data_IF_264587792032
#
_entry.id   IF_264587792032
#
_cell.length_a   1.000
_cell.length_b   1.000
_cell.length_c   1.000
_cell.angle_alpha   90.00
_cell.angle_beta   90.00
_cell.angle_gamma   90.00
#
_symmetry.space_group_name_H-M   'P 1'
#
loop_
_entity.id
_entity.type
_entity.pdbx_description
1 polymer ?
#
# COMPACT_ATOMS: atom_id res chain seq x y z
N UNK A 1 40.01 -21.64 -20.71
CA UNK A 1 39.43 -21.23 -19.28
C UNK A 1 38.55 -20.13 -19.68
N UNK A 2 38.53 -19.65 -20.84
CA UNK A 2 38.04 -17.92 -20.81
C UNK A 2 36.67 -17.90 -21.34
N UNK A 3 36.21 -19.05 -21.75
CA UNK A 3 34.79 -19.37 -22.67
C UNK A 3 33.78 -19.06 -21.73
N UNK A 4 33.72 -20.26 -20.59
CA UNK A 4 33.40 -20.61 -19.89
C UNK A 4 32.87 -19.84 -18.79
N UNK A 5 33.99 -19.18 -18.54
CA UNK A 5 33.52 -17.45 -17.34
C UNK A 5 32.82 -16.77 -18.05
N UNK A 6 33.10 -16.38 -19.33
CA UNK A 6 31.78 -15.66 -20.25
C UNK A 6 30.87 -15.99 -20.37
N UNK A 7 30.27 -16.79 -20.71
CA UNK A 7 29.27 -17.62 -20.58
C UNK A 7 28.33 -17.71 -19.38
N UNK A 8 29.18 -18.26 -18.24
CA UNK A 8 28.65 -18.15 -17.23
C UNK A 8 27.97 -16.43 -16.46
N UNK A 9 29.00 -15.79 -17.00
CA UNK A 9 28.04 -14.04 -16.50
C UNK A 9 27.07 -13.68 -17.28
N UNK A 10 26.87 -14.16 -18.71
CA UNK A 10 25.89 -13.62 -20.01
C UNK A 10 25.05 -14.37 -18.89
N UNK A 11 24.63 -15.56 -18.36
CA UNK A 11 23.72 -16.70 -18.38
C UNK A 11 23.32 -16.12 -16.75
N UNK A 12 23.83 -16.11 -15.89
CA UNK A 12 23.50 -15.21 -14.84
C UNK A 12 22.79 -13.63 -14.92
N UNK A 13 23.47 -12.72 -16.25
CA UNK A 13 23.07 -11.43 -15.97
C UNK A 13 21.91 -11.49 -16.75
N UNK A 14 21.41 -12.51 -17.71
CA UNK A 14 20.14 -13.05 -18.22
C UNK A 14 19.01 -13.34 -17.10
N UNK A 15 19.53 -14.23 -16.59
CA UNK A 15 18.83 -14.81 -15.16
C UNK A 15 18.31 -13.53 -14.50
N UNK A 16 19.52 -12.57 -14.25
CA UNK A 16 18.90 -11.51 -13.15
C UNK A 16 18.21 -10.79 -13.79
N UNK A 17 17.95 -10.34 -14.89
CA UNK A 17 17.10 -9.80 -16.12
C UNK A 17 15.59 -10.47 -15.93
N UNK A 18 15.83 -11.33 -16.22
CA UNK A 18 13.86 -12.35 -16.35
C UNK A 18 13.47 -12.37 -15.09
N UNK A 19 13.95 -12.93 -14.14
CA UNK A 19 14.18 -12.46 -12.94
C UNK A 19 13.21 -11.44 -12.44
N UNK A 20 13.52 -10.37 -13.03
CA UNK A 20 13.00 -8.91 -12.65
C UNK A 20 11.77 -8.63 -12.90
N UNK A 21 11.78 -9.15 -14.47
CA UNK A 21 10.25 -9.44 -14.78
C UNK A 21 9.29 -10.31 -14.43
N UNK A 22 9.62 -11.50 -13.73
CA UNK A 22 8.50 -12.58 -13.43
C UNK A 22 8.19 -13.53 -12.06
N UNK A 23 8.71 -12.31 -11.06
CA UNK A 23 7.56 -12.17 -9.69
C UNK A 23 6.20 -11.97 -9.84
N UNK A 24 5.10 -12.59 -10.39
CA UNK A 24 4.15 -12.90 -10.51
C UNK A 24 3.76 -12.80 -9.47
N UNK A 25 3.16 -12.11 -8.55
CA UNK A 25 2.27 -12.36 -7.28
C UNK A 25 1.64 -12.42 -7.57
N UNK A 26 0.51 -13.63 -7.84
CA UNK A 26 -1.25 -13.72 -8.35
C UNK A 26 -1.74 -13.20 -9.16
N UNK A 27 -0.98 -12.34 -9.98
CA UNK A 27 -1.81 -11.51 -10.71
C UNK A 27 -1.46 -11.35 -12.32
N UNK A 28 -0.28 -12.18 -12.62
CA UNK A 28 -0.35 -12.48 -13.60
C UNK A 28 -0.90 -13.83 -14.24
N UNK A 29 -1.65 -14.40 -13.70
CA UNK A 29 -2.75 -15.83 -13.79
C UNK A 29 -4.37 -14.85 -14.63
N UNK A 30 -3.91 -13.39 -14.76
CA UNK A 30 -5.28 -12.63 -15.33
C UNK A 30 -5.14 -11.88 -16.27
N UNK A 31 -3.59 -11.44 -16.81
CA UNK A 31 -3.86 -11.27 -18.06
C UNK A 31 -3.80 -9.53 -17.98
N UNK A 32 -4.19 -9.04 -16.80
CA UNK A 32 -3.94 -7.64 -16.28
C UNK A 32 -2.97 -7.41 -15.65
N UNK A 33 -1.38 -7.26 -16.63
CA UNK A 33 -0.18 -6.18 -16.31
C UNK A 33 -0.62 -4.83 -15.22
N UNK A 34 -1.03 -5.22 -14.41
CA UNK A 34 -1.30 -3.51 -14.01
C UNK A 34 0.33 -3.14 -13.28
N UNK A 35 0.99 -2.36 -13.93
CA UNK A 35 2.29 -2.16 -13.57
C UNK A 35 2.16 -1.75 -11.89
N UNK A 36 3.44 -1.91 -11.64
CA UNK A 36 3.52 -1.67 -10.18
C UNK A 36 3.29 -0.18 -10.10
N UNK A 37 3.46 1.08 -10.82
CA UNK A 37 3.49 2.13 -11.07
C UNK A 37 2.08 2.95 -10.94
N UNK A 38 0.89 1.74 -11.59
CA UNK A 38 -0.05 2.07 -12.19
C UNK A 38 -1.13 1.87 -10.25
N UNK A 39 -0.55 0.25 -10.28
CA UNK A 39 -1.24 0.39 -8.69
C UNK A 39 -1.31 0.97 -7.49
N UNK A 40 0.57 1.75 -7.27
CA UNK A 40 0.72 2.82 -6.49
C UNK A 40 -0.10 3.83 -6.56
N UNK A 41 -0.01 4.55 -7.78
CA UNK A 41 -1.19 5.65 -8.08
C UNK A 41 -2.25 5.66 -7.93
N UNK A 42 -2.78 4.41 -8.03
CA UNK A 42 -4.18 4.05 -7.61
C UNK A 42 -4.71 4.20 -5.92
N UNK A 43 -3.45 3.59 -5.14
CA UNK A 43 -3.45 3.53 -3.83
C UNK A 43 -3.58 5.26 -3.26
N UNK A 44 -2.46 6.07 -4.06
CA UNK A 44 -2.36 7.44 -3.32
C UNK A 44 -3.16 8.14 -3.89
N UNK A 45 -4.07 8.28 -5.04
CA UNK A 45 -5.12 8.74 -4.96
C UNK A 45 -6.51 8.41 -4.04
N UNK A 46 -6.48 6.84 -3.99
CA UNK A 46 -7.60 6.34 -2.85
C UNK A 46 -7.04 7.37 -1.73
N UNK A 47 -5.77 7.30 -1.21
CA UNK A 47 -5.44 7.88 0.10
C UNK A 47 -5.80 9.47 0.00
N UNK A 48 -5.61 10.30 -0.54
CA UNK A 48 -5.94 11.52 -1.17
C UNK A 48 -7.59 11.77 -0.91
N UNK A 49 -8.11 11.26 -1.47
CA UNK A 49 -9.72 10.85 -1.25
C UNK A 49 -10.40 10.71 0.21
N UNK A 50 -9.25 9.77 0.54
CA UNK A 50 -9.67 9.50 2.04
C UNK A 50 -9.64 10.71 2.91
N UNK A 51 -8.21 11.02 2.42
CA UNK A 51 -7.79 12.89 2.83
C UNK A 51 -8.88 13.88 2.99
N UNK A 52 -8.94 13.96 1.55
CA UNK A 52 -9.87 15.21 1.45
C UNK A 52 -11.20 14.72 2.17
N UNK A 53 -11.95 13.57 2.29
CA UNK A 53 -13.11 13.21 2.80
C UNK A 53 -13.04 13.42 4.45
N UNK A 54 -12.18 13.69 5.04
CA UNK A 54 -11.73 13.44 6.58
C UNK A 54 -12.19 13.95 7.69
N UNK A 55 -12.87 15.15 6.76
CA UNK A 55 -13.91 16.09 8.10
C UNK A 55 -15.60 15.48 7.78
N UNK A 56 -15.91 15.14 6.55
CA UNK A 56 -17.32 15.26 6.23
C UNK A 56 -17.91 13.41 6.12
N UNK A 57 -16.40 12.64 5.70
CA UNK A 57 -17.29 11.31 5.81
C UNK A 57 -17.42 10.84 7.16
N UNK A 58 -17.87 9.77 7.41
CA UNK A 58 -18.46 8.63 8.08
C UNK A 58 -17.26 8.24 8.57
N UNK A 59 -16.46 7.74 9.71
CA UNK A 59 -15.52 6.51 10.17
C UNK A 59 -15.63 5.88 8.88
N UNK A 60 -16.61 4.88 9.49
CA UNK A 60 -16.62 3.94 8.34
C UNK A 60 -16.43 3.73 6.98
N UNK A 61 -16.90 4.76 6.27
CA UNK A 61 -16.56 5.12 4.92
C UNK A 61 -14.74 5.03 4.46
N UNK A 62 -14.43 5.95 6.09
CA UNK A 62 -12.83 6.13 5.51
C UNK A 62 -12.04 5.02 5.95
N UNK A 63 -12.69 4.01 6.72
CA UNK A 63 -12.34 2.83 6.75
C UNK A 63 -12.15 1.71 5.33
N UNK A 64 -13.48 1.97 4.71
CA UNK A 64 -13.55 1.35 3.50
C UNK A 64 -12.94 1.64 2.57
N UNK A 65 -12.94 2.87 1.87
CA UNK A 65 -11.78 3.66 1.04
C UNK A 65 -9.84 3.09 1.72
N UNK A 66 -9.73 2.65 2.73
CA UNK A 66 -8.43 2.17 3.36
C UNK A 66 -8.42 0.83 3.60
N UNK A 67 -9.25 -0.01 2.78
CA UNK A 67 -9.50 -1.39 2.75
C UNK A 67 -9.48 -1.31 0.92
N UNK A 68 -9.78 -0.58 0.37
CA UNK A 68 -9.69 -0.34 -1.14
C UNK A 68 -8.45 0.26 -1.43
N UNK A 69 -7.88 0.65 -0.66
CA UNK A 69 -6.26 1.51 -1.10
C UNK A 69 -5.65 0.04 -0.78
N UNK A 70 -6.00 -0.93 0.10
CA UNK A 70 -5.08 -1.86 1.10
C UNK A 70 -5.28 -3.05 -0.03
N UNK A 71 -6.40 -3.19 -0.55
CA UNK A 71 -6.89 -4.51 -1.56
C UNK A 71 -5.82 -4.25 -3.27
N UNK A 72 -5.88 -2.45 -3.70
CA UNK A 72 -5.14 -2.51 -4.66
C UNK A 72 -3.71 -2.28 -4.29
N UNK A 73 -2.88 -2.08 -3.17
CA UNK A 73 -1.73 -1.90 -2.73
C UNK A 73 -1.06 -3.47 -2.95
N UNK A 74 -2.06 -4.37 -2.92
CA UNK A 74 -1.63 -5.84 -3.08
C UNK A 74 -0.92 -5.92 -4.47
N UNK A 75 -1.28 -5.50 -5.64
CA UNK A 75 -1.08 -5.18 -6.86
C UNK A 75 0.30 -5.11 -7.28
N UNK A 76 1.10 -4.32 -6.27
CA UNK A 76 2.05 -3.78 -6.60
C UNK A 76 3.28 -5.08 -6.60
N UNK A 77 3.83 -5.44 -7.43
CA UNK A 77 4.78 -6.15 -7.57
C UNK A 77 6.22 -5.83 -6.99
N UNK A 78 6.60 -6.33 -6.16
CA UNK A 78 7.95 -5.98 -4.89
C UNK A 78 8.93 -6.16 -4.70
N UNK A 79 9.82 -6.41 -6.27
CA UNK A 79 11.14 -7.32 -5.96
C UNK A 79 12.11 -6.59 -4.78
N UNK A 80 12.85 -5.79 -4.87
CA UNK A 80 13.87 -4.89 -3.99
C UNK A 80 13.29 -4.30 -3.08
N UNK A 81 11.66 -3.81 -3.42
CA UNK A 81 11.13 -2.84 -2.48
C UNK A 81 10.31 -3.67 -1.61
N UNK A 82 10.25 -4.88 -1.54
CA UNK A 82 9.29 -5.83 -1.04
C UNK A 82 9.04 -5.14 0.49
N UNK A 83 10.34 -4.92 1.29
CA UNK A 83 10.02 -4.32 2.94
C UNK A 83 9.63 -2.99 3.13
N UNK A 84 9.96 -1.96 1.97
CA UNK A 84 9.32 -0.80 2.03
C UNK A 84 7.70 -1.06 2.00
N UNK A 85 6.73 -1.63 0.68
CA UNK A 85 5.66 -1.78 0.54
C UNK A 85 4.87 -2.66 1.83
N UNK A 86 6.01 -3.48 2.30
CA UNK A 86 5.41 -3.86 3.51
C UNK A 86 5.20 -2.87 4.95
N UNK A 87 6.34 -2.35 4.96
CA UNK A 87 5.77 -0.49 6.07
C UNK A 87 4.32 -0.32 5.67
N UNK A 88 4.80 0.13 4.02
CA UNK A 88 3.19 0.83 3.79
C UNK A 88 2.03 0.27 4.26
N UNK A 89 2.04 -1.19 3.77
CA UNK A 89 0.85 -2.05 4.14
C UNK A 89 0.74 -2.02 5.57
N UNK A 90 1.21 -1.71 6.75
CA UNK A 90 0.86 -2.03 7.95
C UNK A 90 0.96 -0.28 8.29
N UNK A 91 0.98 0.38 7.53
CA UNK A 91 0.44 2.14 7.51
C UNK A 91 -0.80 1.86 7.68
N UNK A 92 -1.45 0.95 6.40
CA UNK A 92 -2.86 1.73 5.86
C UNK A 92 -3.74 0.98 6.90
N UNK A 93 -3.01 -0.28 7.30
CA UNK A 93 -3.44 -1.68 8.88
C UNK A 93 -3.92 -0.70 9.38
N UNK A 94 -2.50 0.22 10.57
CA UNK A 94 -2.96 1.08 11.07
C UNK A 94 -4.45 2.12 11.30
N UNK A 95 -4.01 2.83 9.69
CA UNK A 95 -4.91 4.02 9.69
C UNK A 95 -6.33 3.35 9.77
N UNK A 96 -6.75 2.38 8.71
CA UNK A 96 -8.27 1.37 8.77
C UNK A 96 -8.45 1.15 10.46
N UNK A 97 -7.66 0.67 11.30
CA UNK A 97 -7.80 0.05 12.32
C UNK A 97 -8.58 1.42 13.80
N UNK A 98 -7.72 2.65 13.56
CA UNK A 98 -8.10 3.54 13.88
C UNK A 98 -9.75 4.07 13.30
N UNK A 99 -9.69 4.36 12.10
CA UNK A 99 -11.08 4.86 11.77
C UNK A 99 -12.07 3.71 11.99
N UNK A 100 -12.12 2.38 12.08
CA UNK A 100 -12.68 1.42 12.57
C UNK A 100 -13.38 1.69 14.27
N UNK A 101 -12.20 1.74 15.00
CA UNK A 101 -12.38 2.45 16.32
C UNK A 101 -13.25 3.70 16.52
N UNK A 102 -12.90 4.57 15.68
CA UNK A 102 -13.82 5.61 15.57
C UNK A 102 -15.37 5.59 15.29
N UNK A 103 -15.41 4.90 14.50
CA UNK A 103 -16.94 3.84 14.01
C UNK A 103 -17.28 3.24 15.24
N UNK A 104 -16.73 2.77 15.87
CA UNK A 104 -17.33 2.24 17.09
C UNK A 104 -17.37 2.74 18.31
N UNK A 105 -16.82 3.99 18.12
CA UNK A 105 -16.96 5.00 19.29
C UNK A 105 -17.88 5.74 19.34
N UNK A 106 -18.09 6.18 18.05
CA UNK A 106 -19.71 7.07 17.73
C UNK A 106 -20.91 6.21 17.57
N UNK A 107 -20.53 4.79 17.13
CA UNK A 107 -21.94 4.00 17.79
C UNK A 107 -22.21 3.30 19.16
N UNK A 108 -21.30 3.49 20.11
CA UNK A 108 -21.31 2.92 21.53
C UNK A 108 -21.39 4.37 22.51
N UNK A 109 -20.93 4.27 23.63
CA UNK A 109 -21.11 5.02 25.04
C UNK A 109 -19.70 6.41 24.56
N UNK A 110 -18.97 6.70 23.49
CA UNK A 110 -18.69 7.52 23.03
C UNK A 110 -17.09 7.72 23.19
N UNK A 111 -16.75 6.65 23.23
CA UNK A 111 -14.86 6.13 23.42
C UNK A 111 -14.70 4.45 23.47
N UNK A 112 -13.85 4.42 22.33
CA UNK A 112 -13.32 2.95 22.47
C UNK A 112 -11.96 2.95 22.46
N UNK A 113 -11.03 1.89 23.18
CA UNK A 113 -9.32 1.80 23.73
C UNK A 113 -9.02 3.24 24.04
N UNK A 114 -10.06 3.54 25.43
CA UNK A 114 -9.37 4.71 25.90
C UNK A 114 -9.13 6.02 25.00
N UNK A 115 -10.40 6.56 23.73
CA UNK A 115 -9.73 6.83 22.74
C UNK A 115 -11.07 7.52 22.26
N UNK A 116 -11.77 8.98 22.52
CA UNK A 116 -12.77 9.65 21.13
C UNK A 116 -13.07 9.19 20.21
N UNK A 117 -14.02 9.57 19.42
CA UNK A 117 -14.29 9.41 18.12
C UNK A 117 -12.97 10.15 17.20
N UNK A 118 -12.89 11.51 17.91
CA UNK A 118 -11.92 12.23 17.08
C UNK A 118 -10.81 11.99 17.41
N UNK A 119 -10.38 11.82 18.35
CA UNK A 119 -9.17 11.35 18.98
C UNK A 119 -8.47 9.96 17.32
N UNK A 120 -9.46 9.30 17.79
CA UNK A 120 -9.35 8.12 16.84
C UNK A 120 -9.22 8.36 15.24
N UNK A 121 -9.99 9.55 14.94
CA UNK A 121 -9.86 9.80 13.59
C UNK A 121 -8.83 11.16 13.04
N UNK A 122 -8.46 11.52 14.24
CA UNK A 122 -7.38 12.50 14.09
C UNK A 122 -5.87 10.84 14.27
N UNK A 123 -5.57 10.24 14.53
CA UNK A 123 -4.69 9.07 14.44
C UNK A 123 -4.98 8.24 13.24
N UNK A 124 -6.00 8.26 12.69
CA UNK A 124 -6.19 7.77 11.64
C UNK A 124 -5.59 8.83 10.37
N UNK A 125 -6.10 9.89 9.99
CA UNK A 125 -5.74 11.16 9.56
C UNK A 125 -4.03 11.48 9.29
N UNK A 126 -3.41 11.17 10.32
CA UNK A 126 -2.06 11.28 10.54
C UNK A 126 -1.61 10.25 9.64
N UNK A 127 -1.74 8.80 10.08
CA UNK A 127 -1.30 7.82 9.50
C UNK A 127 -1.57 7.50 7.80
N UNK A 128 -3.17 7.84 7.61
CA UNK A 128 -3.39 8.83 5.79
C UNK A 128 -1.56 9.37 5.30
N UNK A 129 -1.80 10.43 6.26
CA UNK A 129 -1.10 11.12 5.46
C UNK A 129 0.44 10.63 5.52
N UNK A 130 0.84 9.57 6.57
CA UNK A 130 2.22 9.20 6.31
C UNK A 130 2.25 7.71 5.07
N UNK A 131 1.08 7.46 4.90
CA UNK A 131 0.85 6.44 4.29
C UNK A 131 1.21 6.87 2.58
N UNK A 132 0.56 8.34 2.25
CA UNK A 132 0.86 8.97 0.97
C UNK A 132 2.19 8.82 0.75
N UNK A 133 3.06 9.60 1.38
CA UNK A 133 4.24 9.31 1.54
C UNK A 133 5.48 8.36 0.87
N UNK A 134 4.74 6.97 2.02
CA UNK A 134 5.15 6.11 1.19
C UNK A 134 5.03 5.18 0.44
N UNK A 135 4.33 6.03 -0.35
CA UNK A 135 3.76 5.15 -1.30
C UNK A 135 3.51 6.43 -2.72
N UNK A 136 4.04 7.24 -2.56
CA UNK A 136 4.70 8.41 -3.43
C UNK A 136 6.20 8.08 -3.49
N UNK A 137 7.12 7.61 -2.19
CA UNK A 137 8.41 6.97 -2.40
C UNK A 137 8.19 5.80 -3.23
N UNK A 138 7.70 4.80 -3.29
CA UNK A 138 8.10 3.75 -3.85
C UNK A 138 7.00 3.91 -5.23
N UNK A 139 6.10 4.77 -5.52
CA UNK A 139 5.64 5.07 -6.93
C UNK A 139 7.29 5.60 -7.36
N UNK A 140 8.07 6.71 -6.77
CA UNK A 140 9.46 7.14 -7.24
C UNK A 140 10.30 5.80 -7.67
N UNK A 141 10.36 4.93 -6.92
CA UNK A 141 11.77 4.25 -6.52
C UNK A 141 10.98 2.84 -7.73
N UNK A 142 10.10 2.83 -8.49
CA UNK A 142 9.70 2.00 -9.14
C UNK A 142 9.78 2.03 -10.71
N UNK A 143 9.64 3.89 -10.72
CA UNK A 143 10.17 4.46 -12.03
C UNK A 143 11.98 4.16 -12.10
#
# INVERSE_FOLDING_TARGET
MTFVKRFLVALVMTFSMAAMTTYSSSAAAKGIEVSGENAAAAVIESLELAKAAAETATSEKLAAILKDARQASKLISVGALASQVQFAWEGLMFAKRHYKYAAKSAKGTGSWKDKTEAEHRTLGAAQVIKSIADFEAIKAAVL
#
